data_IF_879298821803
#
_entry.id   IF_879298821803
#
_cell.length_a   1.000
_cell.length_b   1.000
_cell.length_c   1.000
_cell.angle_alpha   90.00
_cell.angle_beta   90.00
_cell.angle_gamma   90.00
#
_symmetry.space_group_name_H-M   'P 1'
#
loop_
_entity.id
_entity.type
_entity.pdbx_description
1 polymer ?
#
# COMPACT_ATOMS: atom_id res chain seq x y z
N UNK A 1 -33.27 -5.82 -14.81
CA UNK A 1 -32.50 -6.77 -13.85
C UNK A 1 -32.15 -5.25 -12.75
N UNK A 2 -31.95 -5.25 -11.44
CA UNK A 2 -31.53 -3.81 -10.64
C UNK A 2 -30.03 -4.30 -10.59
N UNK A 3 -29.37 -3.11 -10.86
CA UNK A 3 -28.02 -2.78 -10.61
C UNK A 3 -27.87 -2.78 -9.11
N UNK A 4 -27.72 -3.82 -8.97
CA UNK A 4 -27.29 -4.37 -7.08
C UNK A 4 -25.71 -3.85 -6.90
N UNK A 5 -25.41 -2.53 -6.48
CA UNK A 5 -24.24 -2.13 -6.34
C UNK A 5 -23.91 -3.33 -5.44
N UNK A 6 -22.49 -4.35 -5.69
CA UNK A 6 -22.14 -5.11 -5.01
C UNK A 6 -21.51 -4.36 -3.98
N UNK A 7 -22.23 -5.11 -2.54
CA UNK A 7 -21.60 -4.32 -1.61
C UNK A 7 -20.18 -4.43 -1.24
N UNK A 8 -20.27 -3.30 -0.73
CA UNK A 8 -18.52 -2.51 -0.57
C UNK A 8 -17.43 -3.70 -0.65
N UNK A 9 -17.05 -3.88 -1.66
CA UNK A 9 -15.75 -4.49 -1.33
C UNK A 9 -15.03 -4.40 -0.17
N UNK A 10 -14.16 -5.41 0.56
CA UNK A 10 -13.24 -4.87 1.50
C UNK A 10 -11.71 -4.14 0.79
N UNK A 11 -10.96 -3.33 1.37
CA UNK A 11 -10.13 -2.25 0.80
C UNK A 11 -9.05 -3.08 1.44
N UNK A 12 -8.08 -3.44 1.17
CA UNK A 12 -6.84 -3.76 1.86
C UNK A 12 -5.69 -3.00 1.45
N UNK A 13 -5.13 -2.26 2.41
CA UNK A 13 -3.99 -0.96 1.79
C UNK A 13 -2.80 -2.00 2.60
N UNK A 14 -1.86 -2.16 1.61
CA UNK A 14 -0.77 -2.51 1.76
C UNK A 14 0.81 -1.17 1.78
N UNK A 15 1.35 -1.60 3.11
CA UNK A 15 2.34 -0.73 3.30
C UNK A 15 3.84 -1.29 3.23
N UNK A 16 4.74 -1.13 2.57
CA UNK A 16 5.46 -2.29 2.56
C UNK A 16 6.84 -2.27 3.19
N UNK A 17 7.67 -3.09 3.73
CA UNK A 17 8.41 -2.88 4.87
C UNK A 17 9.91 -2.58 3.74
N UNK A 18 10.88 -2.77 4.35
CA UNK A 18 11.92 -2.48 3.99
C UNK A 18 12.93 -1.51 4.55
N UNK A 19 12.77 -1.77 6.31
CA UNK A 19 13.04 -0.59 7.55
C UNK A 19 13.47 0.87 7.60
N UNK A 20 12.74 1.45 6.29
CA UNK A 20 12.46 2.81 5.95
C UNK A 20 13.56 3.19 5.23
N UNK A 21 14.45 2.15 4.63
CA UNK A 21 15.63 3.01 3.68
C UNK A 21 15.48 2.49 2.52
N UNK A 22 14.36 1.38 2.50
CA UNK A 22 14.57 0.56 0.95
C UNK A 22 12.95 0.28 0.68
N UNK A 23 12.61 0.04 -0.22
CA UNK A 23 11.41 -0.76 -1.06
C UNK A 23 10.74 0.39 -2.14
N UNK A 24 9.45 -0.41 -2.52
CA UNK A 24 8.56 0.30 -3.79
C UNK A 24 7.18 -0.27 -3.32
N UNK A 25 5.93 0.53 -3.97
CA UNK A 25 5.04 -0.20 -4.26
C UNK A 25 4.60 -0.66 -5.34
N UNK A 26 5.61 -0.82 -6.24
CA UNK A 26 6.09 -1.56 -7.31
C UNK A 26 5.17 -2.98 -7.11
N UNK A 27 4.21 -3.08 -8.38
CA UNK A 27 3.59 -4.81 -8.20
C UNK A 27 4.46 -6.11 -8.75
N UNK A 28 5.98 -5.64 -9.56
CA UNK A 28 7.07 -6.39 -9.40
C UNK A 28 7.46 -7.02 -7.88
N UNK A 29 7.13 -6.15 -6.65
CA UNK A 29 7.47 -6.38 -5.33
C UNK A 29 6.27 -7.11 -4.35
N UNK A 30 4.69 -6.25 -4.99
CA UNK A 30 4.09 -5.83 -4.01
C UNK A 30 2.77 -6.84 -4.93
N UNK A 31 3.19 -7.89 -6.03
CA UNK A 31 2.20 -8.06 -7.21
C UNK A 31 0.77 -8.64 -6.61
N UNK A 32 -0.30 -7.63 -6.69
CA UNK A 32 -1.24 -8.25 -6.25
C UNK A 32 -2.01 -9.19 -6.87
N UNK A 33 -1.84 -9.78 -7.77
CA UNK A 33 -2.07 -10.83 -9.30
C UNK A 33 -2.72 -11.76 -8.11
N UNK A 34 -2.65 -12.72 -7.45
CA UNK A 34 -3.21 -13.60 -6.74
C UNK A 34 -3.93 -13.35 -5.88
N UNK A 35 -4.47 -11.90 -5.13
CA UNK A 35 -5.67 -11.25 -4.51
C UNK A 35 -6.89 -10.80 -5.64
N UNK A 36 -6.09 -10.45 -6.74
CA UNK A 36 -6.97 -10.20 -8.15
C UNK A 36 -7.88 -11.06 -8.43
N UNK A 37 -6.68 -12.42 -8.75
CA UNK A 37 -7.64 -13.61 -9.17
C UNK A 37 -9.26 -13.88 -8.70
N UNK A 38 -8.97 -13.62 -7.32
CA UNK A 38 -9.91 -14.25 -6.22
C UNK A 38 -11.29 -12.58 -6.65
N UNK A 39 -10.89 -11.60 -6.97
CA UNK A 39 -12.15 -10.96 -7.41
C UNK A 39 -12.82 -10.01 -6.09
N UNK A 40 -12.40 -10.87 -5.27
CA UNK A 40 -13.58 -9.87 -3.85
C UNK A 40 -12.77 -9.01 -3.13
N UNK A 41 -11.58 -8.01 -3.40
CA UNK A 41 -10.89 -7.42 -2.94
C UNK A 41 -10.47 -6.20 -3.60
N UNK A 42 -10.31 -5.24 -3.20
CA UNK A 42 -9.43 -4.00 -3.54
C UNK A 42 -8.42 -3.68 -2.68
N UNK A 43 -7.15 -4.02 -3.52
CA UNK A 43 -5.53 -3.22 -2.91
C UNK A 43 -5.19 -2.63 -3.55
N UNK A 44 -4.49 -1.51 -2.57
CA UNK A 44 -3.99 -0.28 -2.85
C UNK A 44 -2.94 -0.67 -2.07
N UNK A 45 -2.19 -0.47 -2.98
CA UNK A 45 -0.41 -0.15 -2.52
C UNK A 45 0.07 1.21 -2.50
N UNK A 46 0.81 1.72 -1.79
CA UNK A 46 1.20 3.23 -1.58
C UNK A 46 2.73 3.13 -1.73
N UNK A 47 3.47 4.78 -2.41
CA UNK A 47 4.65 4.87 -1.89
C UNK A 47 4.62 5.79 -0.62
N UNK A 48 5.56 5.68 -0.03
CA UNK A 48 6.34 6.89 0.95
C UNK A 48 7.10 6.75 0.85
N UNK A 49 8.60 7.91 0.83
CA UNK A 49 9.53 8.68 1.07
C UNK A 49 10.16 8.11 1.99
N UNK A 50 11.87 7.69 1.83
CA UNK A 50 12.79 6.53 2.22
C UNK A 50 13.89 7.62 2.70
N UNK A 51 14.41 7.12 3.67
CA UNK A 51 15.65 7.31 4.57
C UNK A 51 15.79 9.23 4.69
N UNK A 52 16.47 9.36 4.64
CA UNK A 52 16.54 11.07 5.14
C UNK A 52 15.26 11.92 4.62
N UNK A 53 15.37 11.83 3.49
CA UNK A 53 13.97 12.60 2.76
C UNK A 53 12.74 12.08 3.49
N UNK A 54 12.26 10.85 4.05
CA UNK A 54 10.85 10.68 4.69
C UNK A 54 11.10 10.55 6.05
N UNK A 55 12.52 10.47 6.18
CA UNK A 55 12.33 10.22 8.08
C UNK A 55 13.68 11.37 9.14
N UNK A 56 14.33 12.35 8.69
CA UNK A 56 15.19 13.51 8.85
C UNK A 56 14.35 13.77 10.30
N UNK A 57 15.05 13.84 11.36
CA UNK A 57 14.85 14.52 12.22
C UNK A 57 15.87 14.96 12.80
N UNK A 58 16.02 16.55 13.44
CA UNK A 58 17.21 17.32 14.15
C UNK A 58 17.31 17.07 15.43
N UNK A 59 15.88 16.43 15.69
CA UNK A 59 15.73 16.02 17.40
C UNK A 59 15.91 17.66 18.36
N UNK A 60 15.86 18.32 17.46
CA UNK A 60 15.53 19.85 18.50
C UNK A 60 14.37 20.17 19.62
N UNK A 61 14.87 19.76 20.85
CA UNK A 61 14.10 20.32 22.05
C UNK A 61 13.84 21.66 22.18
N UNK A 62 12.91 22.17 21.63
CA UNK A 62 12.60 23.28 22.12
C UNK A 62 11.62 23.53 23.88
#
# INVERSE_FOLDING_TARGET
KPIIHRLALPVMVYIFGGGFFAGSAAPIFTGPEYLMDRGDVIVVTINYRLGAFGFLSTNDGN
#
